data_IF_000984655045
#
_entry.id   IF_000984655045
#
_cell.length_a   1.000
_cell.length_b   1.000
_cell.length_c   1.000
_cell.angle_alpha   90.00
_cell.angle_beta   90.00
_cell.angle_gamma   90.00
#
_symmetry.space_group_name_H-M   'P 1'
#
loop_
_entity.id
_entity.type
_entity.pdbx_description
1 polymer ?
#
# COMPACT_ATOMS: atom_id res chain seq x y z
N UNK A 1 -6.85 -29.32 -17.71
CA UNK A 1 -7.36 -28.58 -16.16
C UNK A 1 -7.92 -27.42 -16.55
N UNK A 2 -8.91 -26.36 -16.31
CA UNK A 2 -8.54 -25.71 -16.87
C UNK A 2 -8.99 -24.62 -15.54
N UNK A 3 -7.53 -23.93 -15.12
CA UNK A 3 -7.53 -22.88 -14.23
C UNK A 3 -8.35 -21.74 -14.11
N UNK A 4 -9.34 -21.28 -13.63
CA UNK A 4 -10.38 -20.38 -13.41
C UNK A 4 -9.64 -18.89 -12.84
N UNK A 5 -9.46 -18.09 -13.81
CA UNK A 5 -9.11 -16.78 -13.21
C UNK A 5 -9.42 -16.24 -11.60
N UNK A 6 -9.00 -15.52 -10.91
CA UNK A 6 -9.16 -15.19 -10.05
C UNK A 6 -9.40 -13.64 -9.54
N UNK A 7 -10.18 -13.04 -9.68
CA UNK A 7 -9.87 -11.78 -9.65
C UNK A 7 -9.58 -11.21 -8.75
N UNK A 8 -8.57 -10.53 -8.22
CA UNK A 8 -8.00 -9.98 -6.55
C UNK A 8 -9.00 -9.01 -5.79
N UNK A 9 -8.80 -9.31 -4.54
CA UNK A 9 -9.98 -8.62 -4.04
C UNK A 9 -9.73 -7.56 -2.61
N UNK A 10 -7.96 -8.01 -2.73
CA UNK A 10 -7.03 -6.96 -1.96
C UNK A 10 -5.61 -7.03 -2.82
N UNK A 11 -5.15 -5.72 -2.00
CA UNK A 11 -4.13 -5.04 -2.76
C UNK A 11 -3.37 -4.68 -1.72
N UNK A 12 -1.85 -4.86 -1.69
CA UNK A 12 -0.75 -4.31 -0.70
C UNK A 12 -0.19 -2.96 -1.40
N UNK A 13 -0.22 -1.83 -0.42
CA UNK A 13 0.39 -0.79 -0.71
C UNK A 13 2.02 -0.55 -0.46
N UNK A 14 3.20 -0.80 -0.77
CA UNK A 14 4.31 -0.61 -0.05
C UNK A 14 4.67 1.18 0.23
N UNK A 15 4.48 1.75 0.95
CA UNK A 15 4.73 3.05 1.45
C UNK A 15 6.03 3.71 1.71
N UNK A 16 6.89 2.73 1.93
CA UNK A 16 7.92 3.62 2.56
C UNK A 16 9.13 1.98 2.35
N UNK A 17 10.23 2.45 2.74
CA UNK A 17 11.57 1.33 2.83
C UNK A 17 12.08 1.75 4.25
N UNK A 18 11.73 2.88 4.71
CA UNK A 18 11.97 3.05 5.78
C UNK A 18 11.07 2.51 7.27
N UNK A 19 12.20 1.17 8.17
CA UNK A 19 11.18 0.95 9.23
C UNK A 19 12.44 0.81 10.66
N UNK A 20 11.90 1.27 11.76
CA UNK A 20 12.35 1.42 13.02
C UNK A 20 12.75 -0.03 13.15
N UNK A 21 12.90 -1.33 12.88
CA UNK A 21 12.98 -2.20 12.98
C UNK A 21 14.62 -2.44 11.98
N UNK A 22 15.27 -3.92 12.38
CA UNK A 22 16.22 -4.26 11.71
C UNK A 22 16.19 -5.38 11.23
N UNK A 23 15.11 -6.17 10.84
CA UNK A 23 14.51 -7.49 10.74
C UNK A 23 15.98 -8.33 9.84
N UNK A 24 16.13 -9.36 10.59
CA UNK A 24 17.50 -10.21 9.76
C UNK A 24 16.87 -10.87 8.25
N UNK A 25 15.65 -10.79 8.46
CA UNK A 25 14.83 -11.69 7.39
C UNK A 25 13.60 -10.90 6.82
N UNK A 26 14.15 -9.70 6.49
CA UNK A 26 13.09 -8.70 5.74
C UNK A 26 12.82 -9.24 4.84
N UNK A 27 11.55 -9.02 4.06
CA UNK A 27 11.48 -9.27 2.79
C UNK A 27 11.04 -8.09 1.52
N UNK A 28 11.39 -6.99 2.21
CA UNK A 28 11.33 -6.25 0.92
C UNK A 28 12.92 -5.08 1.92
N UNK A 29 13.84 -5.65 2.16
CA UNK A 29 14.84 -5.13 2.92
C UNK A 29 15.24 -3.88 3.37
N UNK A 30 13.82 -3.40 4.03
CA UNK A 30 13.43 -2.16 4.96
C UNK A 30 14.24 -2.18 5.87
N UNK A 31 15.25 -0.98 6.20
CA UNK A 31 15.84 -0.90 7.27
C UNK A 31 15.50 0.89 7.98
N UNK A 32 16.20 1.35 8.89
CA UNK A 32 15.93 2.04 9.60
C UNK A 32 16.76 3.37 9.15
N UNK A 33 17.65 3.30 8.54
CA UNK A 33 18.71 3.86 7.47
C UNK A 33 18.11 4.12 5.75
N UNK A 34 17.27 3.44 5.65
CA UNK A 34 16.24 3.68 4.66
C UNK A 34 15.54 5.00 4.18
N UNK A 35 15.25 5.78 3.29
CA UNK A 35 14.49 6.89 3.23
C UNK A 35 13.32 7.02 2.03
N UNK A 36 13.15 6.10 0.86
CA UNK A 36 12.53 5.95 0.10
C UNK A 36 11.45 5.62 0.52
N UNK A 37 10.74 6.45 -0.12
CA UNK A 37 8.86 6.59 0.75
C UNK A 37 8.37 7.12 -0.61
N UNK A 38 6.78 6.77 -0.89
CA UNK A 38 6.10 7.77 -1.66
C UNK A 38 5.28 8.47 -1.36
N UNK A 39 4.62 9.65 -1.85
CA UNK A 39 4.00 10.94 -1.83
C UNK A 39 2.77 10.35 -1.90
N UNK A 40 1.70 11.24 -0.85
CA UNK A 40 0.97 11.56 -0.89
C UNK A 40 -0.04 11.59 -2.10
N UNK A 41 0.84 12.00 -3.17
CA UNK A 41 0.26 12.50 -4.75
C UNK A 41 -0.03 11.05 -5.01
N UNK A 42 1.11 10.37 -5.31
CA UNK A 42 1.50 8.88 -5.65
C UNK A 42 0.20 7.73 -5.40
N UNK A 43 0.37 8.17 -3.64
CA UNK A 43 -0.98 7.18 -3.05
C UNK A 43 -2.06 7.20 -4.19
N UNK A 44 -2.32 8.44 -4.48
CA UNK A 44 -4.10 9.25 -4.79
C UNK A 44 -3.84 8.59 -6.00
N UNK A 45 -2.93 8.54 -7.31
CA UNK A 45 -2.79 7.73 -8.86
C UNK A 45 -2.71 6.66 -8.76
N UNK A 46 -2.17 6.19 -7.56
CA UNK A 46 -2.11 4.55 -7.17
C UNK A 46 -3.26 3.73 -6.82
N UNK A 47 -4.49 4.53 -6.22
CA UNK A 47 -5.79 4.49 -5.74
C UNK A 47 -7.05 4.69 -6.69
N UNK A 48 -6.36 5.68 -7.61
CA UNK A 48 -7.43 5.95 -8.90
C UNK A 48 -7.21 4.88 -10.13
N UNK A 49 -5.69 4.39 -10.35
CA UNK A 49 -5.30 2.95 -10.96
C UNK A 49 -6.46 1.91 -10.82
N UNK A 50 -6.01 1.66 -9.59
CA UNK A 50 -6.29 0.26 -9.08
C UNK A 50 -8.58 0.47 -9.05
N UNK A 51 -8.91 1.57 -8.85
CA UNK A 51 -10.01 1.30 -9.11
C UNK A 51 -10.80 1.24 -10.20
N UNK A 52 -10.31 1.26 -11.56
CA UNK A 52 -10.58 1.48 -12.62
C UNK A 52 -9.92 -0.15 -13.67
N UNK A 53 -8.65 -0.58 -12.71
CA UNK A 53 -8.14 -1.29 -13.07
C UNK A 53 -8.77 -2.95 -12.73
N UNK A 54 -9.43 -2.75 -11.84
CA UNK A 54 -9.27 -4.18 -10.72
C UNK A 54 -10.77 -3.43 -10.01
N UNK A 55 -12.14 -3.31 -10.24
CA UNK A 55 -13.02 -3.16 -9.62
C UNK A 55 -13.48 -4.13 -8.72
N UNK A 56 -13.32 -4.92 -8.43
CA UNK A 56 -13.13 -6.70 -7.50
C UNK A 56 -12.26 -5.99 -6.49
N UNK A 57 -11.81 -4.95 -6.04
CA UNK A 57 -10.59 -4.64 -5.04
C UNK A 57 -11.62 -3.85 -4.29
N UNK A 58 -11.53 -4.66 -2.89
CA UNK A 58 -12.28 -3.61 -1.64
C UNK A 58 -11.45 -3.29 -0.40
N UNK A 59 -10.13 -4.45 -0.35
CA UNK A 59 -9.38 -3.40 0.93
C UNK A 59 -7.56 -3.01 0.61
N UNK A 60 -7.19 -2.55 1.10
CA UNK A 60 -5.89 -2.15 1.10
C UNK A 60 -5.20 -2.43 2.16
N UNK A 61 -3.99 -3.19 2.29
CA UNK A 61 -3.17 -3.52 2.96
C UNK A 61 -2.25 -2.62 2.87
N UNK A 62 -1.83 -1.14 3.86
CA UNK A 62 -0.83 -0.31 4.07
C UNK A 62 0.23 -1.10 4.93
N UNK A 63 1.51 -1.07 4.32
CA UNK A 63 2.67 -2.01 4.12
C UNK A 63 3.92 -0.79 3.59
N UNK A 64 4.75 -1.51 3.54
CA UNK A 64 6.49 -1.69 3.21
C UNK A 64 7.32 -1.71 4.70
N UNK A 65 8.02 -0.87 4.82
CA UNK A 65 8.81 -0.98 6.00
C UNK A 65 7.77 -0.51 7.61
N UNK A 66 7.68 0.24 7.80
CA UNK A 66 6.67 0.42 9.37
C UNK A 66 5.81 2.08 8.85
N UNK A 67 4.82 2.05 8.01
CA UNK A 67 3.76 2.57 7.23
C UNK A 67 2.98 3.70 8.87
N UNK A 68 2.97 3.43 9.53
CA UNK A 68 2.45 4.31 10.15
C UNK A 68 3.90 5.57 10.62
N UNK A 69 4.89 5.53 9.68
CA UNK A 69 5.92 6.40 10.03
C UNK A 69 5.95 7.57 8.87
N UNK A 70 4.76 7.28 7.94
CA UNK A 70 3.98 8.49 7.15
C UNK A 70 3.56 9.51 7.82
N UNK A 71 2.35 9.10 8.92
CA UNK A 71 1.99 10.20 10.07
C UNK A 71 0.58 10.70 9.37
N UNK A 72 0.75 11.65 8.73
CA UNK A 72 -0.89 13.01 8.02
C UNK A 72 -0.85 12.09 6.63
N UNK A 73 0.60 11.75 5.61
CA UNK A 73 0.42 11.04 4.47
C UNK A 73 -1.04 9.60 4.35
N UNK A 74 -0.53 8.76 5.59
CA UNK A 74 -1.19 7.64 5.91
C UNK A 74 -2.29 8.06 5.82
N UNK A 75 -3.14 8.82 7.03
CA UNK A 75 -4.46 8.94 7.38
C UNK A 75 -5.35 9.96 6.42
N UNK A 76 -4.08 10.83 5.25
CA UNK A 76 -4.92 11.49 4.07
C UNK A 76 -4.97 9.84 2.95
N UNK A 77 -4.51 9.09 3.29
CA UNK A 77 -4.22 7.69 2.17
C UNK A 77 -5.44 7.23 2.62
N UNK A 78 -5.55 7.20 3.77
CA UNK A 78 -6.79 6.15 4.24
C UNK A 78 -7.90 6.80 4.14
N UNK A 79 -8.20 7.99 4.57
CA UNK A 79 -9.32 8.76 4.08
C UNK A 79 -9.85 8.85 2.64
N UNK A 80 -8.70 8.87 1.59
CA UNK A 80 -8.68 8.83 0.30
C UNK A 80 -9.39 7.38 -0.23
N UNK A 81 -8.94 6.53 0.09
CA UNK A 81 -9.30 5.51 -0.04
C UNK A 81 -10.86 5.06 0.17
N UNK A 82 -11.21 5.70 1.12
CA UNK A 82 -12.53 5.53 1.48
C UNK A 82 -13.47 5.97 0.89
N UNK A 83 -13.44 7.20 0.40
CA UNK A 83 -13.78 8.47 -0.82
C UNK A 83 -13.73 7.49 -1.95
N UNK A 84 -12.94 6.31 -2.20
CA UNK A 84 -13.32 5.42 -3.13
C UNK A 84 -13.56 4.46 -2.90
N UNK A 85 -14.39 3.95 -1.72
CA UNK A 85 -15.40 2.64 -1.73
C UNK A 85 -14.31 1.59 -1.18
N UNK A 86 -12.81 1.87 -0.74
CA UNK A 86 -12.15 0.74 -0.40
C UNK A 86 -12.29 0.56 0.98
N UNK A 87 -11.53 -0.26 1.61
CA UNK A 87 -11.75 -0.16 3.83
C UNK A 87 -10.28 -0.48 3.78
#
# INVERSE_FOLDING_TARGET
>A
MVVSVIDPKSIGILTTMKCTAACQECCFECSPNRKERITFTEIKEIIDSIVIAFPTIKVIAWTGGECTLLGDDLVNGISYAKVNRLH
#
